data_IF_852992504569
#
_entry.id   IF_852992504569
#
_cell.length_a   1.000
_cell.length_b   1.000
_cell.length_c   1.000
_cell.angle_alpha   90.00
_cell.angle_beta   90.00
_cell.angle_gamma   90.00
#
_symmetry.space_group_name_H-M   'P 1'
#
loop_
_entity.id
_entity.type
_entity.pdbx_description
1 polymer ?
#
# COMPACT_ATOMS: atom_id res chain seq x y z
N UNK A 1 -30.04 18.57 -5.50
CA UNK A 1 -30.13 17.39 -5.49
C UNK A 1 -29.69 16.73 -6.67
N UNK A 2 -30.63 17.15 -7.89
CA UNK A 2 -29.86 16.70 -8.99
C UNK A 2 -28.77 16.79 -10.03
N UNK A 3 -28.13 18.16 -9.49
CA UNK A 3 -26.61 18.67 -9.55
C UNK A 3 -25.87 17.68 -8.65
N UNK A 4 -25.86 18.09 -7.29
CA UNK A 4 -25.15 17.00 -6.14
C UNK A 4 -24.98 15.37 -7.07
N UNK A 5 -26.60 14.91 -7.18
CA UNK A 5 -25.91 13.51 -7.68
C UNK A 5 -25.48 13.04 -9.30
N UNK A 6 -25.01 13.99 -9.91
CA UNK A 6 -24.73 14.37 -11.30
C UNK A 6 -23.23 14.16 -11.00
N UNK A 7 -22.51 15.35 -9.60
CA UNK A 7 -21.39 15.65 -8.96
C UNK A 7 -20.67 14.08 -8.66
N UNK A 8 -22.02 13.50 -7.81
CA UNK A 8 -21.29 11.84 -7.17
C UNK A 8 -21.07 10.81 -8.41
N UNK A 9 -21.80 10.70 -9.25
CA UNK A 9 -22.05 9.77 -10.33
C UNK A 9 -20.33 10.34 -11.00
N UNK A 10 -20.35 11.62 -11.41
CA UNK A 10 -19.03 11.50 -12.19
C UNK A 10 -17.57 11.22 -11.29
N UNK A 11 -17.74 11.78 -9.81
CA UNK A 11 -16.37 10.80 -8.75
C UNK A 11 -16.63 9.47 -8.95
N UNK A 12 -17.90 8.72 -8.70
CA UNK A 12 -17.63 7.38 -8.56
C UNK A 12 -16.98 6.81 -9.90
N UNK A 13 -17.43 7.39 -11.20
CA UNK A 13 -16.62 6.98 -12.67
C UNK A 13 -14.92 7.00 -12.51
N UNK A 14 -14.83 7.71 -11.11
CA UNK A 14 -13.05 7.55 -11.46
C UNK A 14 -12.47 6.50 -10.59
N UNK A 15 -13.40 5.74 -9.75
CA UNK A 15 -13.34 4.26 -9.59
C UNK A 15 -13.04 2.74 -10.67
N UNK A 16 -11.80 2.22 -10.43
CA UNK A 16 -12.03 1.09 -11.59
C UNK A 16 -13.43 0.13 -10.92
N UNK A 17 -13.76 -0.70 -11.87
CA UNK A 17 -14.45 -1.17 -11.41
C UNK A 17 -16.55 -0.64 -11.41
N UNK A 18 -16.18 0.55 -11.11
CA UNK A 18 -17.20 1.35 -10.96
C UNK A 18 -17.24 1.91 -12.70
N UNK A 19 -16.58 2.72 -13.25
CA UNK A 19 -16.15 3.53 -14.27
C UNK A 19 -17.51 2.61 -15.32
N UNK A 20 -17.08 1.46 -15.64
CA UNK A 20 -18.08 0.61 -16.88
C UNK A 20 -19.27 0.38 -16.24
N UNK A 21 -19.38 0.13 -15.30
CA UNK A 21 -20.68 -0.38 -14.52
C UNK A 21 -21.96 0.58 -14.00
N UNK A 22 -22.32 1.23 -14.66
CA UNK A 22 -23.25 2.06 -14.70
C UNK A 22 -24.75 1.84 -14.00
N UNK A 23 -24.82 0.22 -13.58
CA UNK A 23 -25.84 0.24 -12.73
C UNK A 23 -25.77 0.17 -11.53
N UNK A 24 -24.28 -0.32 -11.07
CA UNK A 24 -23.82 -0.40 -9.94
C UNK A 24 -23.85 1.05 -9.55
N UNK A 25 -23.29 2.06 -9.99
CA UNK A 25 -23.44 3.55 -9.97
C UNK A 25 -24.99 4.48 -9.69
N UNK A 26 -25.82 3.95 -10.48
CA UNK A 26 -27.07 3.83 -9.96
C UNK A 26 -27.78 3.30 -8.87
N UNK A 27 -26.95 2.36 -7.94
CA UNK A 27 -27.79 1.27 -6.96
C UNK A 27 -26.93 2.50 -5.70
N UNK A 28 -26.07 3.20 -5.81
CA UNK A 28 -25.29 3.90 -5.04
C UNK A 28 -25.74 5.20 -5.22
N UNK A 29 -26.66 5.32 -5.69
CA UNK A 29 -27.01 6.74 -6.13
C UNK A 29 -28.18 6.96 -5.87
N UNK A 30 -29.13 5.67 -5.79
CA UNK A 30 -30.48 5.40 -4.98
C UNK A 30 -30.53 5.40 -3.58
N UNK A 31 -29.53 4.46 -3.03
CA UNK A 31 -28.73 4.56 -1.64
C UNK A 31 -28.85 5.89 -1.18
N UNK A 32 -27.90 6.67 -1.54
CA UNK A 32 -27.32 7.77 -1.28
C UNK A 32 -29.02 8.45 -0.99
N UNK A 33 -29.77 8.93 -1.89
CA UNK A 33 -31.07 9.78 -2.28
C UNK A 33 -31.64 8.98 -1.14
N UNK A 34 -31.88 7.74 -0.40
CA UNK A 34 -32.62 7.43 0.65
C UNK A 34 -32.08 7.90 2.46
N UNK A 35 -30.70 7.43 2.03
CA UNK A 35 -29.70 7.81 3.51
C UNK A 35 -29.35 9.09 3.83
N UNK A 36 -29.03 10.24 2.93
CA UNK A 36 -28.42 11.29 2.64
C UNK A 36 -27.01 11.16 3.09
N UNK A 37 -26.32 10.10 3.06
CA UNK A 37 -25.07 9.84 3.26
C UNK A 37 -24.49 8.70 2.25
N UNK A 38 -23.08 8.86 2.40
CA UNK A 38 -22.25 7.88 1.99
C UNK A 38 -21.06 7.48 2.75
N UNK A 39 -20.35 5.94 2.55
CA UNK A 39 -19.64 5.71 3.43
C UNK A 39 -18.95 4.24 2.74
N UNK A 40 -17.39 5.02 3.40
CA UNK A 40 -16.67 4.48 2.61
C UNK A 40 -15.84 3.37 3.99
N UNK A 41 -15.54 2.09 3.77
CA UNK A 41 -15.11 0.82 4.72
C UNK A 41 -13.75 1.18 4.28
N UNK A 42 -13.01 1.19 5.77
CA UNK A 42 -11.41 0.58 5.79
C UNK A 42 -11.26 -0.26 7.01
N UNK A 43 -10.68 -0.94 6.24
CA UNK A 43 -9.74 -2.03 6.91
C UNK A 43 -8.45 -1.86 6.71
N UNK A 44 -7.66 -1.41 6.53
CA UNK A 44 -6.22 -0.85 6.36
C UNK A 44 -5.84 0.18 6.47
N UNK A 45 -5.32 1.04 5.70
CA UNK A 45 -4.30 2.41 6.36
C UNK A 45 -5.33 3.21 6.48
N UNK A 46 -6.35 3.61 5.77
CA UNK A 46 -7.89 4.26 6.07
C UNK A 46 -8.28 4.36 7.63
N UNK A 47 -7.99 3.61 8.79
CA UNK A 47 -8.37 3.25 9.76
C UNK A 47 -7.49 3.89 10.72
N UNK A 48 -6.65 4.53 10.50
CA UNK A 48 -5.11 5.20 11.06
C UNK A 48 -4.95 6.72 10.27
N UNK A 49 -5.10 6.19 9.13
CA UNK A 49 -4.94 8.04 8.12
C UNK A 49 -6.12 8.28 6.92
N UNK A 50 -7.05 8.89 7.85
CA UNK A 50 -8.37 8.58 6.79
C UNK A 50 -8.08 10.34 6.01
N UNK A 51 -8.67 9.91 4.76
CA UNK A 51 -8.64 11.34 3.98
C UNK A 51 -9.84 12.49 3.95
N UNK A 52 -10.11 13.67 3.86
CA UNK A 52 -10.62 14.43 4.29
C UNK A 52 -12.08 14.64 3.76
N UNK A 53 -12.75 15.31 4.07
CA UNK A 53 -13.95 15.58 4.12
C UNK A 53 -14.82 14.28 4.96
N UNK A 54 -14.16 13.30 5.82
CA UNK A 54 -14.35 12.43 6.74
C UNK A 54 -15.48 13.24 8.21
N UNK A 55 -16.58 13.57 7.75
CA UNK A 55 -18.04 13.87 8.67
C UNK A 55 -17.90 13.08 9.72
N UNK A 56 -18.10 11.81 10.02
CA UNK A 56 -18.12 10.95 10.85
C UNK A 56 -17.47 9.59 11.13
N UNK A 57 -16.83 9.04 11.71
CA UNK A 57 -16.33 7.74 11.80
C UNK A 57 -17.02 6.53 13.20
N UNK A 58 -17.59 5.83 12.11
CA UNK A 58 -18.05 4.04 12.71
C UNK A 58 -17.09 3.61 13.47
N UNK A 59 -16.52 2.84 14.14
CA UNK A 59 -16.19 1.96 14.67
C UNK A 59 -16.23 0.24 14.71
N UNK A 60 -15.74 -0.72 14.54
CA UNK A 60 -16.23 -1.97 15.22
C UNK A 60 -17.22 -2.31 14.43
N UNK A 61 -17.34 -1.99 12.76
CA UNK A 61 -17.75 -2.51 11.59
C UNK A 61 -17.58 -3.89 11.34
N UNK A 62 -17.90 -4.64 10.51
CA UNK A 62 -17.75 -5.96 10.31
C UNK A 62 -18.47 -5.92 8.31
N UNK A 63 -17.59 -6.17 7.91
CA UNK A 63 -17.79 -7.13 6.60
C UNK A 63 -17.87 -8.57 6.39
N UNK A 64 -18.28 -9.55 6.03
CA UNK A 64 -18.46 -10.64 6.00
C UNK A 64 -17.81 -11.45 4.34
N UNK A 65 -17.50 -12.47 4.59
CA UNK A 65 -17.41 -12.88 2.68
C UNK A 65 -15.88 -12.75 2.64
N UNK A 66 -15.48 -11.70 3.25
CA UNK A 66 -13.94 -11.13 2.51
C UNK A 66 -12.91 -11.35 3.40
N UNK A 67 -12.08 -11.71 2.74
CA UNK A 67 -10.84 -11.90 3.53
C UNK A 67 -9.04 -10.63 3.23
N UNK A 68 -8.80 -10.23 4.00
CA UNK A 68 -7.64 -9.30 3.95
C UNK A 68 -6.44 -10.00 4.47
N UNK A 69 -5.68 -9.58 3.54
CA UNK A 69 -4.09 -10.53 3.40
C UNK A 69 -2.97 -9.19 2.54
N UNK A 70 -1.73 -9.73 3.01
CA UNK A 70 -0.90 -9.06 1.75
C UNK A 70 -0.92 -9.68 0.76
N UNK A 71 -1.38 -8.46 -0.11
CA UNK A 71 -1.95 -9.81 -1.76
C UNK A 71 -0.95 -8.97 -2.65
N UNK A 72 -0.93 -7.60 -1.98
CA UNK A 72 -0.34 -6.77 -3.70
C UNK A 72 0.90 -6.25 -3.23
N UNK A 73 1.36 -5.82 -4.95
CA UNK A 73 2.98 -5.94 -5.20
C UNK A 73 2.90 -3.64 -4.85
N UNK A 74 3.86 -3.39 -4.07
CA UNK A 74 3.78 -1.83 -4.15
C UNK A 74 5.24 -1.23 -4.18
N UNK A 75 5.39 -0.90 -5.19
CA UNK A 75 7.07 -0.65 -5.76
C UNK A 75 7.30 1.06 -5.67
N UNK A 76 6.02 1.89 -5.01
CA UNK A 76 6.43 3.45 -4.63
C UNK A 76 5.83 3.64 -3.46
N UNK A 77 4.88 3.19 -2.57
CA UNK A 77 4.48 4.02 -1.41
C UNK A 77 4.82 3.84 0.02
N UNK A 78 5.21 1.67 -0.72
CA UNK A 78 5.54 0.92 0.61
C UNK A 78 6.80 0.54 -0.16
N UNK A 79 7.36 0.71 -1.42
CA UNK A 79 8.66 -0.15 -1.64
C UNK A 79 9.23 0.97 -2.46
N UNK A 80 10.31 0.22 -3.11
CA UNK A 80 10.95 0.76 -5.07
C UNK A 80 10.88 -0.09 -5.53
N UNK A 81 11.29 0.37 -6.72
CA UNK A 81 11.31 -0.45 -8.03
C UNK A 81 12.41 -1.65 -7.89
N UNK A 82 13.47 -1.51 -6.74
CA UNK A 82 14.61 -2.25 -6.50
C UNK A 82 14.42 -3.05 -5.37
N UNK A 83 13.05 -2.70 -4.77
CA UNK A 83 13.12 -3.14 -3.33
C UNK A 83 11.56 -3.21 -3.20
N UNK A 84 10.75 -4.04 -3.59
CA UNK A 84 9.14 -3.86 -3.67
C UNK A 84 8.72 -4.43 -2.48
N UNK A 85 7.67 -3.40 -2.25
CA UNK A 85 6.67 -3.89 -0.89
C UNK A 85 5.74 -4.80 -0.96
N UNK A 86 4.84 -4.85 -0.06
CA UNK A 86 3.78 -5.81 -0.04
C UNK A 86 2.93 -5.23 1.19
N UNK A 87 1.46 -4.97 0.07
CA UNK A 87 0.52 -4.28 0.92
C UNK A 87 -0.72 -4.96 0.90
N UNK A 88 -1.72 -4.38 2.20
CA UNK A 88 -3.01 -5.43 1.79
C UNK A 88 -3.83 -5.48 0.89
N UNK A 89 -4.25 -6.35 0.77
CA UNK A 89 -5.71 -6.41 -0.29
C UNK A 89 -6.67 -6.98 0.56
N UNK A 90 -8.02 -6.68 -0.15
CA UNK A 90 -9.50 -7.63 0.32
C UNK A 90 -9.70 -8.49 -0.68
N UNK A 91 -10.04 -9.96 -0.59
CA UNK A 91 -10.59 -10.65 -1.95
C UNK A 91 -11.82 -11.55 -1.16
N UNK A 92 -12.36 -11.90 -2.22
CA UNK A 92 -13.75 -12.95 -1.43
C UNK A 92 -12.72 -14.06 -0.84
N UNK A 93 -13.82 -14.42 0.42
CA UNK A 93 -13.00 -15.37 0.96
C UNK A 93 -14.00 -15.58 1.76
N UNK A 94 -15.26 -17.23 1.19
CA UNK A 94 -16.56 -17.79 2.08
C UNK A 94 -15.74 -18.21 3.74
N UNK A 95 -16.57 -17.71 4.67
CA UNK A 95 -16.36 -17.80 6.10
C UNK A 95 -15.15 -17.15 6.76
N UNK A 96 -15.25 -16.13 6.02
CA UNK A 96 -14.23 -14.88 6.92
C UNK A 96 -14.74 -13.69 6.88
N UNK A 97 -14.24 -12.90 8.05
CA UNK A 97 -14.85 -12.01 7.83
C UNK A 97 -13.45 -10.74 8.59
N UNK A 98 -13.77 -8.96 8.35
CA UNK A 98 -12.48 -8.38 8.23
C UNK A 98 -13.68 -7.45 9.13
N UNK A 99 -12.84 -7.07 10.26
CA UNK A 99 -13.72 -6.26 10.69
C UNK A 99 -13.00 -4.45 10.48
N UNK A 100 -13.37 -3.08 10.58
CA UNK A 100 -13.16 -2.37 10.07
C UNK A 100 -13.85 -0.87 10.41
N UNK A 101 -13.79 0.26 9.79
CA UNK A 101 -14.50 1.42 10.02
C UNK A 101 -15.33 1.70 9.12
N UNK A 102 -16.45 1.95 9.10
CA UNK A 102 -17.39 3.36 8.56
C UNK A 102 -16.28 4.74 8.28
N UNK A 103 -16.26 4.99 7.40
CA UNK A 103 -15.92 6.76 7.13
C UNK A 103 -16.92 7.47 6.38
N UNK A 104 -18.02 8.45 6.82
CA UNK A 104 -19.25 9.08 6.41
C UNK A 104 -19.12 10.07 6.29
N UNK A 105 -19.68 10.40 4.97
CA UNK A 105 -20.02 12.33 4.77
C UNK A 105 -21.44 11.93 4.30
N UNK A 106 -22.15 13.46 4.56
CA UNK A 106 -22.97 13.69 4.56
C UNK A 106 -23.35 14.31 2.99
N UNK A 107 -24.93 14.82 2.50
CA UNK A 107 -25.44 15.23 1.38
C UNK A 107 -24.66 16.41 0.79
N UNK A 108 -24.10 17.12 1.74
CA UNK A 108 -23.53 18.41 0.81
C UNK A 108 -21.97 18.57 0.79
N UNK A 109 -21.42 17.53 1.10
CA UNK A 109 -19.86 16.78 1.12
C UNK A 109 -19.82 15.57 -0.08
N UNK A 110 -20.60 14.84 -0.51
CA UNK A 110 -20.72 13.75 -1.11
C UNK A 110 -19.36 13.59 -2.14
N UNK A 111 -19.42 14.74 -3.22
CA UNK A 111 -18.85 14.55 -4.15
C UNK A 111 -17.02 14.93 -4.28
N UNK A 112 -17.37 15.42 -3.21
CA UNK A 112 -15.41 16.23 -2.71
C UNK A 112 -15.29 14.91 -1.71
N UNK A 113 -16.01 14.57 -0.84
CA UNK A 113 -15.31 12.87 -0.39
C UNK A 113 -15.33 11.88 -1.48
N UNK A 114 -16.19 11.84 -2.16
CA UNK A 114 -15.73 10.28 -2.83
C UNK A 114 -14.01 11.04 -3.76
N UNK A 115 -14.21 12.17 -4.41
CA UNK A 115 -12.84 13.00 -4.99
C UNK A 115 -11.91 12.70 -3.86
N UNK A 116 -11.75 13.26 -3.13
CA UNK A 116 -10.71 12.52 -2.10
C UNK A 116 -10.48 11.34 -1.70
N UNK A 117 -11.24 10.29 -1.48
CA UNK A 117 -11.18 8.86 -2.07
C UNK A 117 -10.53 8.71 -2.94
N UNK A 118 -10.77 9.12 -4.16
CA UNK A 118 -9.83 8.57 -5.32
C UNK A 118 -9.00 9.21 -5.11
N UNK A 119 -8.35 10.24 -5.16
CA UNK A 119 -6.81 10.76 -4.82
C UNK A 119 -6.29 10.02 -3.88
N UNK A 120 -6.79 9.85 -2.71
CA UNK A 120 -6.03 8.98 -1.97
C UNK A 120 -5.70 7.14 -2.32
N UNK A 121 -6.69 6.95 -2.64
CA UNK A 121 -6.88 4.86 -3.14
C UNK A 121 -6.79 4.70 -4.34
N UNK A 122 -6.35 5.20 -5.51
CA UNK A 122 -6.61 5.14 -6.90
C UNK A 122 -5.13 5.74 -7.17
N UNK A 123 -3.99 5.04 -6.79
CA UNK A 123 -2.56 4.81 -6.84
C UNK A 123 -2.25 4.99 -8.73
N UNK A 124 -1.14 5.82 -8.85
CA UNK A 124 -0.29 6.33 -10.32
C UNK A 124 0.75 6.03 -9.64
N UNK A 125 1.25 5.39 -11.01
CA UNK A 125 2.77 5.07 -11.02
C UNK A 125 3.81 6.55 -11.65
N UNK A 126 4.66 6.05 -11.74
CA UNK A 126 5.79 7.33 -11.70
C UNK A 126 5.81 8.32 -13.28
N UNK A 127 4.87 7.02 -13.90
CA UNK A 127 4.83 7.78 -15.32
C UNK A 127 3.34 8.17 -15.08
N UNK A 128 2.89 8.85 -14.18
CA UNK A 128 1.35 9.52 -13.58
C UNK A 128 0.13 8.57 -14.29
N UNK A 129 0.43 7.31 -14.73
CA UNK A 129 -0.80 6.26 -15.19
C UNK A 129 -1.47 5.61 -14.03
N UNK A 130 -2.50 5.25 -14.37
CA UNK A 130 -3.85 4.86 -13.01
C UNK A 130 -2.99 3.58 -12.90
N UNK A 131 -2.90 2.94 -11.76
CA UNK A 131 -2.06 1.57 -11.41
C UNK A 131 -4.15 0.81 -11.24
N UNK A 132 -3.72 -0.52 -11.41
CA UNK A 132 -4.98 -0.90 -11.52
C UNK A 132 -5.18 -2.10 -10.31
N UNK A 133 -4.40 -2.51 -8.92
CA UNK A 133 -4.18 -3.04 -7.91
C UNK A 133 -5.60 -3.25 -7.40
N UNK A 134 -6.59 -2.30 -7.25
CA UNK A 134 -7.60 -2.37 -7.21
C UNK A 134 -8.49 -2.19 -7.55
N UNK A 135 -10.18 -2.61 -7.63
CA UNK A 135 -11.09 -2.37 -7.69
C UNK A 135 -11.81 -1.84 -6.38
N UNK A 136 -13.36 -0.91 -6.67
CA UNK A 136 -13.96 -0.68 -5.98
C UNK A 136 -15.66 -1.30 -5.80
N UNK A 137 -16.31 -1.84 -5.26
CA UNK A 137 -17.24 -2.52 -4.76
C UNK A 137 -18.05 -1.57 -3.46
N UNK A 138 -19.57 -2.17 -3.48
CA UNK A 138 -20.73 -1.29 -2.93
C UNK A 138 -20.96 -2.12 -2.22
N UNK A 139 -20.72 -2.46 -0.90
CA UNK A 139 -20.91 -3.51 -0.29
C UNK A 139 -21.62 -3.18 1.33
N UNK A 140 -22.18 -4.64 1.96
CA UNK A 140 -23.41 -4.37 3.23
C UNK A 140 -21.87 -4.70 3.96
N UNK A 141 -21.85 -3.87 4.85
CA UNK A 141 -21.37 -3.78 5.88
C UNK A 141 -22.14 -4.02 7.63
N UNK A 142 -21.98 -5.05 8.10
CA UNK A 142 -22.71 -5.00 9.57
C UNK A 142 -22.15 -3.96 10.25
N UNK A 143 -22.67 -3.18 11.55
CA UNK A 143 -22.72 -2.23 12.18
C UNK A 143 -21.79 -3.08 13.66
N UNK A 144 -21.71 -2.38 14.58
CA UNK A 144 -20.89 -3.45 15.79
C UNK A 144 -22.26 -3.91 16.86
N UNK A 145 -23.34 -3.60 16.39
CA UNK A 145 -24.41 -4.29 16.96
C UNK A 145 -24.79 -5.56 15.94
N UNK A 146 -23.73 -6.21 15.24
CA UNK A 146 -24.26 -6.93 14.21
C UNK A 146 -25.51 -7.62 13.39
N UNK A 147 -26.40 -6.20 13.71
CA UNK A 147 -28.10 -6.36 13.26
C UNK A 147 -28.09 -5.10 12.01
N UNK A 148 -27.73 -4.03 12.28
CA UNK A 148 -27.55 -2.99 11.33
C UNK A 148 -26.62 -3.17 9.93
N UNK A 149 -27.31 -3.01 8.06
CA UNK A 149 -26.35 -3.30 7.66
C UNK A 149 -26.16 -1.86 7.04
N UNK A 150 -25.08 -1.47 6.76
CA UNK A 150 -25.12 0.04 6.20
C UNK A 150 -23.96 -0.47 4.60
N UNK A 151 -24.35 0.20 3.47
CA UNK A 151 -23.82 -0.35 2.79
C UNK A 151 -22.50 0.68 2.26
N UNK A 152 -21.76 0.11 1.96
CA UNK A 152 -20.03 1.13 2.09
C UNK A 152 -19.30 0.97 0.60
N UNK A 153 -18.59 1.82 -0.02
CA UNK A 153 -17.24 1.83 -0.99
C UNK A 153 -16.52 1.31 -0.24
N UNK A 154 -15.77 -0.11 -0.95
CA UNK A 154 -14.85 -0.94 0.03
C UNK A 154 -13.50 -0.82 -1.18
N UNK A 155 -12.43 -0.68 -1.26
CA UNK A 155 -11.52 -1.17 -1.94
C UNK A 155 -11.28 -2.97 -1.28
N UNK A 156 -11.17 -3.55 -3.42
CA UNK A 156 -10.98 -4.54 -3.43
C UNK A 156 -9.96 -4.63 -4.17
N UNK A 157 -9.03 -6.29 -3.77
CA UNK A 157 -7.94 -6.47 -4.49
C UNK A 157 -8.57 -6.68 -6.36
N UNK A 158 -7.67 -6.25 -6.98
CA UNK A 158 -8.21 -6.77 -8.57
C UNK A 158 -7.17 -7.62 -8.94
N UNK A 159 -7.92 -8.72 -8.58
CA UNK A 159 -6.90 -10.48 -9.04
C UNK A 159 -6.74 -10.47 -10.66
N UNK A 160 -7.05 -9.59 -11.17
CA UNK A 160 -6.50 -9.52 -12.86
C UNK A 160 -5.52 -8.48 -13.02
N UNK A 161 -4.58 -7.64 -12.04
CA UNK A 161 -3.95 -6.75 -12.17
C UNK A 161 -2.34 -7.28 -12.09
N UNK A 162 -1.80 -6.55 -12.40
CA UNK A 162 -0.06 -7.38 -12.66
C UNK A 162 0.60 -7.48 -11.41
N UNK A 163 0.52 -6.72 -10.69
CA UNK A 163 0.30 -6.27 -9.12
C UNK A 163 0.16 -7.20 -8.03
N UNK A 164 -0.92 -7.63 -8.41
CA UNK A 164 -1.53 -8.69 -7.59
C UNK A 164 -0.51 -10.09 -7.19
N UNK A 165 -0.63 -10.79 -6.17
CA UNK A 165 0.51 -11.94 -5.91
C UNK A 165 -0.58 -13.22 -5.65
N UNK A 166 -1.09 -13.93 -6.49
CA UNK A 166 -1.97 -15.06 -6.40
C UNK A 166 -1.85 -15.94 -5.58
N UNK A 167 -0.50 -16.22 -5.45
CA UNK A 167 0.14 -17.05 -4.30
C UNK A 167 0.06 -16.93 -3.02
N UNK A 168 -0.59 -16.99 -1.95
CA UNK A 168 -0.36 -16.54 -0.56
C UNK A 168 1.29 -17.08 -0.21
N UNK A 169 2.55 -15.85 0.33
CA UNK A 169 3.54 -16.07 0.81
C UNK A 169 3.49 -16.89 1.83
N UNK A 170 4.68 -17.69 1.97
CA UNK A 170 4.85 -17.95 3.72
C UNK A 170 5.07 -17.17 4.64
N UNK A 171 4.72 -16.92 5.97
CA UNK A 171 5.43 -15.41 7.01
C UNK A 171 6.65 -15.47 6.72
N UNK A 172 8.02 -16.24 6.47
CA UNK A 172 8.81 -16.04 6.28
C UNK A 172 9.31 -15.19 5.29
N UNK A 173 8.45 -15.71 3.73
CA UNK A 173 8.88 -14.73 3.16
C UNK A 173 8.09 -13.26 2.52
N UNK A 174 7.06 -13.03 3.27
CA UNK A 174 6.43 -11.75 3.65
C UNK A 174 6.99 -11.00 4.63
N UNK A 175 7.64 -11.41 5.52
CA UNK A 175 8.48 -10.81 6.60
C UNK A 175 10.05 -9.98 5.96
N UNK A 176 10.55 -11.04 5.12
CA UNK A 176 11.93 -10.97 4.57
C UNK A 176 11.33 -9.77 3.41
N UNK A 177 9.78 -9.55 2.87
CA UNK A 177 9.46 -8.71 2.17
C UNK A 177 9.44 -7.19 2.70
N UNK A 178 8.50 -7.51 3.90
CA UNK A 178 7.89 -6.32 4.53
C UNK A 178 9.02 -5.73 5.76
N UNK A 179 10.06 -6.45 5.95
CA UNK A 179 11.42 -6.06 6.34
C UNK A 179 12.51 -5.45 6.21
N UNK A 180 12.41 -5.32 4.93
CA UNK A 180 13.19 -4.37 4.17
C UNK A 180 13.13 -3.50 3.14
N UNK A 181 11.41 -3.42 2.93
CA UNK A 181 11.22 -2.35 2.19
C UNK A 181 10.85 -1.19 2.46
N UNK A 182 10.75 -0.31 1.50
CA UNK A 182 10.67 1.09 2.10
C UNK A 182 10.27 1.85 0.58
N UNK A 183 9.27 3.05 1.15
CA UNK A 183 8.87 3.97 0.05
C UNK A 183 8.81 5.16 0.65
N UNK A 184 7.89 5.94 -0.86
CA UNK A 184 7.64 7.04 -0.12
C UNK A 184 6.68 7.71 0.79
N UNK A 185 5.87 6.43 1.14
CA UNK A 185 4.67 6.72 2.80
C UNK A 185 5.71 5.56 3.47
N UNK A 186 6.74 5.87 3.78
CA UNK A 186 7.74 5.28 5.08
C UNK A 186 7.89 3.36 4.38
N UNK A 187 8.47 2.83 5.54
CA UNK A 187 8.42 1.58 5.33
C UNK A 187 7.46 0.35 5.30
N UNK A 188 7.83 -0.92 4.77
CA UNK A 188 6.19 -1.58 4.55
C UNK A 188 6.07 -1.84 6.25
N UNK A 189 7.63 -2.24 6.81
CA UNK A 189 7.24 -2.75 8.57
C UNK A 189 6.44 -1.59 9.35
N UNK A 190 6.66 0.03 8.92
CA UNK A 190 5.82 0.84 9.91
C UNK A 190 3.96 0.49 9.55
N UNK A 191 3.94 0.58 7.84
CA UNK A 191 2.76 -0.03 7.31
C UNK A 191 1.81 -1.15 8.15
N UNK A 192 2.69 -2.16 8.51
CA UNK A 192 2.17 -3.56 9.37
C UNK A 192 1.99 -3.29 10.68
N UNK A 193 3.30 -2.48 11.22
CA UNK A 193 3.00 -2.00 12.82
C UNK A 193 1.97 -1.12 12.88
N UNK A 194 1.55 0.03 12.14
CA UNK A 194 0.25 1.16 12.28
C UNK A 194 -1.03 0.29 12.27
N UNK A 195 -1.09 -0.76 11.37
CA UNK A 195 -2.37 -1.61 11.43
C UNK A 195 -1.92 -2.11 12.68
N UNK A 196 -1.37 -3.39 12.97
CA UNK A 196 -1.47 -3.80 13.75
C UNK A 196 -1.81 -2.90 15.16
N UNK A 197 -1.51 -1.71 15.92
CA UNK A 197 -1.42 -1.46 16.52
C UNK A 197 -2.99 -0.56 16.96
N UNK A 198 -3.20 -0.03 15.58
CA UNK A 198 -4.78 0.18 15.38
C UNK A 198 -5.80 -0.71 15.86
N UNK A 199 -5.32 -2.16 15.23
CA UNK A 199 -6.34 -2.90 15.82
C UNK A 199 -6.29 -3.59 17.23
N UNK A 200 -4.87 -3.91 18.25
CA UNK A 200 -4.96 -3.55 19.41
C UNK A 200 -5.31 -2.24 20.27
N UNK A 201 -5.02 -1.04 19.86
CA UNK A 201 -5.77 -0.18 20.71
C UNK A 201 -7.70 -0.04 20.41
N UNK A 202 -7.83 -0.78 19.58
CA UNK A 202 -9.39 -0.84 19.46
C UNK A 202 -10.48 -1.80 19.55
N UNK A 203 -9.42 -2.94 20.05
CA UNK A 203 -9.43 -4.03 20.38
C UNK A 203 -10.34 -5.21 19.18
N UNK A 204 -9.99 -4.92 17.75
CA UNK A 204 -10.46 -5.26 16.73
C UNK A 204 -9.97 -6.89 17.00
N UNK A 205 -10.61 -7.67 16.15
CA UNK A 205 -10.24 -9.07 16.10
C UNK A 205 -11.19 -9.25 14.74
N UNK A 206 -10.16 -9.99 13.79
CA UNK A 206 -10.56 -10.70 12.97
C UNK A 206 -9.96 -11.93 12.25
N UNK A 207 -10.19 -12.34 11.66
CA UNK A 207 -9.77 -13.94 10.54
C UNK A 207 -8.24 -13.52 10.06
N UNK A 208 -7.43 -12.60 10.07
CA UNK A 208 -6.78 -12.20 10.01
C UNK A 208 -5.89 -11.69 10.97
N UNK A 209 -6.65 -11.40 12.43
CA UNK A 209 -5.53 -10.57 13.22
C UNK A 209 -4.61 -11.67 13.83
N UNK A 210 -4.80 -12.98 14.38
CA UNK A 210 -3.49 -13.36 14.77
C UNK A 210 -2.29 -13.68 13.48
N UNK A 211 -2.75 -14.30 12.34
CA UNK A 211 -1.22 -14.54 10.76
C UNK A 211 -1.08 -12.59 10.90
N UNK A 212 -2.06 -11.54 11.49
CA UNK A 212 -0.90 -10.49 11.69
C UNK A 212 -0.17 -10.23 12.37
N UNK A 213 -0.49 -10.77 13.32
CA UNK A 213 0.79 -10.82 14.98
C UNK A 213 1.97 -11.79 14.36
N UNK A 214 1.51 -12.92 14.31
CA UNK A 214 2.91 -13.96 13.76
C UNK A 214 3.34 -13.43 12.79
N UNK A 215 3.26 -12.86 11.20
CA UNK A 215 3.90 -11.52 10.91
C UNK A 215 4.96 -10.18 11.28
N UNK A 216 4.03 -9.89 11.78
CA UNK A 216 4.78 -8.76 12.72
C UNK A 216 5.94 -9.15 13.43
N UNK A 217 5.62 -10.50 14.47
CA UNK A 217 7.11 -10.97 15.03
C UNK A 217 8.17 -11.44 14.22
N UNK A 218 7.51 -12.26 12.90
CA UNK A 218 8.58 -12.47 12.21
C UNK A 218 9.62 -11.67 11.38
N UNK A 219 8.90 -10.27 11.06
CA UNK A 219 9.74 -8.99 10.52
C UNK A 219 10.63 -8.45 11.61
N UNK A 220 10.26 -8.45 12.91
CA UNK A 220 10.61 -7.85 13.80
C UNK A 220 12.46 -8.67 13.81
N UNK A 221 12.20 -10.52 13.91
CA UNK A 221 12.71 -11.43 14.13
C UNK A 221 13.98 -11.12 12.20
N UNK A 222 13.35 -11.17 11.34
CA UNK A 222 14.15 -10.85 9.96
C UNK A 222 14.84 -9.46 10.15
N UNK A 223 14.65 -8.51 11.00
CA UNK A 223 15.09 -6.80 10.74
C UNK A 223 16.30 -7.33 12.02
N UNK A 224 16.24 -7.97 13.52
CA UNK A 224 16.91 -8.43 14.19
C UNK A 224 18.72 -9.34 13.34
N UNK A 225 17.97 -9.97 12.35
CA UNK A 225 19.14 -10.67 11.27
C UNK A 225 19.98 -9.70 10.07
N UNK A 226 19.67 -8.75 10.03
CA UNK A 226 20.30 -8.05 8.55
C UNK A 226 21.39 -7.57 9.39
N UNK A 227 22.51 -7.45 8.25
CA UNK A 227 23.82 -6.64 8.66
C UNK A 227 23.37 -5.35 9.56
N UNK A 228 24.53 -4.64 10.28
CA UNK A 228 24.02 -3.66 11.02
C UNK A 228 23.49 -2.38 10.18
N UNK A 229 24.65 -2.32 9.19
CA UNK A 229 24.71 -1.19 8.56
C UNK A 229 22.86 -0.52 7.84
N UNK A 230 22.36 -2.55 7.37
CA UNK A 230 20.87 -2.16 6.56
C UNK A 230 19.97 -1.89 7.50
N UNK A 231 19.99 -2.53 8.69
CA UNK A 231 19.17 -2.71 9.92
C UNK A 231 19.49 -1.39 10.40
N UNK A 232 20.08 -0.42 10.44
CA UNK A 232 20.45 1.29 11.10
C UNK A 232 19.71 1.77 10.05
N UNK A 233 19.93 1.87 8.96
CA UNK A 233 19.74 2.42 8.13
C UNK A 233 17.74 2.53 7.17
N UNK A 234 17.04 1.54 8.14
CA UNK A 234 15.40 0.92 7.89
C UNK A 234 14.88 1.76 9.43
N UNK A 235 15.75 1.33 10.22
CA UNK A 235 15.77 2.52 11.85
C UNK A 235 15.12 3.81 11.42
N UNK A 236 16.46 4.47 10.73
CA UNK A 236 16.68 5.65 10.32
C UNK A 236 14.96 6.21 9.68
N UNK A 237 14.88 5.22 8.62
CA UNK A 237 13.82 5.55 7.45
C UNK A 237 12.54 5.55 8.72
N UNK A 238 12.69 4.79 9.73
CA UNK A 238 11.16 4.77 10.11
C UNK A 238 11.12 6.33 11.21
N UNK A 239 11.82 6.96 11.20
CA UNK A 239 11.79 8.14 12.11
C UNK A 239 11.87 9.14 11.13
N UNK A 240 11.55 9.41 9.77
CA UNK A 240 11.39 10.35 8.93
C UNK A 240 9.97 10.52 8.67
N UNK A 241 9.20 11.86 8.95
CA UNK A 241 8.15 12.15 9.30
C UNK A 241 7.34 12.58 7.97
N UNK A 242 8.25 12.95 6.92
CA UNK A 242 7.15 13.71 5.80
C UNK A 242 7.79 12.55 4.38
N UNK A 243 6.88 13.00 3.52
CA UNK A 243 7.04 11.99 1.94
C UNK A 243 8.11 12.62 1.84
N UNK A 244 8.59 14.29 1.76
CA UNK A 244 10.04 14.68 1.06
C UNK A 244 10.96 14.59 1.91
N UNK A 245 11.10 14.59 2.93
CA UNK A 245 12.28 13.63 3.59
C UNK A 245 12.46 12.02 3.30
N UNK A 246 11.36 11.65 3.01
CA UNK A 246 11.83 9.60 2.96
C UNK A 246 11.85 10.02 1.29
N UNK A 247 11.68 10.84 0.16
CA UNK A 247 11.77 11.24 -0.94
C UNK A 247 13.74 11.44 -1.08
N UNK A 248 13.74 12.29 -0.53
CA UNK A 248 15.09 12.48 -0.38
C UNK A 248 16.24 11.39 0.12
N UNK A 249 15.37 10.63 0.77
CA UNK A 249 16.87 9.78 1.26
C UNK A 249 16.53 8.46 0.93
N UNK A 250 15.63 7.88 -0.43
CA UNK A 250 15.23 6.88 -1.43
C UNK A 250 16.77 7.70 -2.73
N UNK A 251 16.59 8.79 -3.21
CA UNK A 251 17.30 9.20 -4.28
C UNK A 251 18.78 9.33 -3.68
N UNK A 252 19.10 9.50 -2.47
CA UNK A 252 20.45 9.89 -1.97
C UNK A 252 20.74 8.35 -1.59
N UNK A 253 20.08 7.02 -1.36
CA UNK A 253 21.12 5.86 -1.58
C UNK A 253 20.81 5.09 -2.99
N UNK A 254 19.67 5.71 -3.84
CA UNK A 254 20.04 4.90 -5.19
C UNK A 254 21.08 5.34 -5.16
N UNK A 255 21.84 6.86 -5.34
CA UNK A 255 22.99 7.45 -5.50
C UNK A 255 24.00 6.92 -4.80
N UNK A 256 24.07 6.72 -3.93
CA UNK A 256 25.06 6.02 -2.83
C UNK A 256 25.14 4.58 -3.84
N UNK A 257 24.02 3.82 -3.77
CA UNK A 257 24.21 2.41 -4.72
C UNK A 257 24.96 2.22 -5.65
N UNK A 258 24.63 3.24 -6.72
CA UNK A 258 25.02 3.40 -7.92
C UNK A 258 26.27 3.67 -8.18
N UNK A 259 26.57 4.91 -6.87
CA UNK A 259 28.24 4.69 -6.64
C UNK A 259 29.05 3.70 -6.41
N UNK A 260 28.60 2.99 -5.39
CA UNK A 260 29.06 2.00 -4.98
C UNK A 260 29.18 0.41 -5.91
N UNK A 261 28.73 0.12 -6.89
CA UNK A 261 28.04 -0.14 -8.11
C UNK A 261 29.20 -0.05 -8.88
N UNK A 262 29.27 1.62 -9.65
CA UNK A 262 30.52 1.98 -10.34
C UNK A 262 32.05 1.65 -9.36
N UNK A 263 32.10 2.24 -8.85
CA UNK A 263 33.58 1.68 -8.12
C UNK A 263 34.14 0.10 -8.20
N UNK A 264 32.73 -0.53 -7.76
CA UNK A 264 32.86 -2.13 -7.59
C UNK A 264 33.34 -2.83 -9.44
N UNK A 265 32.48 -1.84 -10.17
CA UNK A 265 32.76 -2.16 -11.77
C UNK A 265 33.93 -1.30 -11.74
N UNK A 266 34.71 -0.50 -11.34
CA UNK A 266 36.29 0.58 -11.30
C UNK A 266 37.15 -0.69 -11.25
N UNK A 267 36.91 -1.39 -9.62
CA UNK A 267 37.93 -2.18 -9.17
C UNK A 267 37.97 -3.46 -10.07
N UNK A 268 37.20 -3.84 -10.44
CA UNK A 268 37.04 -5.19 -11.72
C UNK A 268 37.36 -4.99 -12.64
N UNK A 269 37.39 -3.62 -13.02
CA UNK A 269 38.11 -3.17 -14.53
C UNK A 269 39.48 -2.68 -14.58
N UNK A 270 39.66 -2.66 -13.38
CA UNK A 270 41.39 -2.25 -12.55
C UNK A 270 42.54 -3.18 -12.56
N UNK A 271 41.63 -4.41 -12.64
CA UNK A 271 42.76 -5.77 -12.38
C UNK A 271 43.86 -6.40 -13.59
N UNK A 272 43.60 -5.12 -14.89
CA UNK A 272 44.80 -5.36 -15.57
C UNK A 272 46.05 -5.11 -14.92
N UNK A 273 46.94 -5.86 -14.36
CA UNK A 273 47.99 -5.56 -13.72
C UNK A 273 49.21 -4.86 -15.80
N UNK A 274 49.81 -3.50 -15.22
CA UNK A 274 51.18 -2.99 -16.54
C UNK A 274 51.73 -4.27 -16.32
N UNK A 275 52.22 -5.10 -17.45
CA UNK A 275 53.26 -6.15 -17.48
C UNK A 275 54.74 -5.09 -17.51
N UNK A 276 55.39 -4.86 -17.03
CA UNK A 276 56.64 -4.11 -16.80
C UNK A 276 57.62 -4.96 -17.91
N UNK A 277 57.92 -4.37 -19.29
CA UNK A 277 58.77 -5.14 -20.23
C UNK A 277 59.89 -4.22 -19.88
N UNK A 278 60.94 -5.21 -20.16
CA UNK A 278 62.39 -5.17 -19.47
C UNK A 278 62.79 -4.14 -20.52
N UNK A 279 63.70 -3.33 -20.58
CA UNK A 279 64.55 -2.59 -21.56
C UNK A 279 66.07 -3.49 -21.84
N UNK A 280 65.82 -3.73 -23.21
CA UNK A 280 67.00 -3.95 -23.93
C UNK A 280 67.83 -2.51 -24.61
N UNK A 281 69.15 -2.56 -24.25
CA UNK A 281 70.02 -2.18 -24.90
C UNK A 281 70.46 -2.34 -26.02
N UNK A 282 71.49 -1.49 -27.08
CA UNK A 282 71.81 -1.44 -28.17
C UNK A 282 72.07 -2.21 -29.36
N UNK A 283 71.95 -2.12 -30.37
CA UNK A 283 73.31 -1.21 -31.64
C UNK A 283 72.60 -1.22 -32.26
N UNK A 284 72.69 0.05 -33.21
CA UNK A 284 73.64 0.80 -34.15
C UNK A 284 73.87 -0.53 -35.36
N UNK A 285 73.72 -0.22 -36.70
CA UNK A 285 74.12 0.14 -37.61
C UNK A 285 74.08 -0.22 -38.82
N UNK A 286 73.32 0.40 -39.96
CA UNK A 286 73.37 0.81 -41.73
C UNK A 286 72.11 1.00 -42.05
#
# INVERSE_FOLDING_TARGET
>A
MMEQMNALDNALKQLNGLNSDPTKRANIIEYVKLKRTIAVFAYASLIWNPFEHVEKIIPDCLLTGYSKRFLCQDAIYRGTKDCTGLTMGLKPCENSFVKGYLLISGIDQLAPFIEAFVHRESPIDTDGAKMDIYTYDFLPVLMSDESTVEWALTCVVNCFSQLYIPVTLSIEQQAEIIGRSYGINGTNFQYLKNTLNTYRILALIDTFTEEMQQLYDAVLLYRQQLIEEDRQCLEAFDLLSTKDERQLAIESRKTKRILTKQLKVFSDTCSVAPKIIPKYHRMLSV
#
